data_IF_278927965907
#
_entry.id   IF_278927965907
#
_cell.length_a   1.000
_cell.length_b   1.000
_cell.length_c   1.000
_cell.angle_alpha   90.00
_cell.angle_beta   90.00
_cell.angle_gamma   90.00
#
_symmetry.space_group_name_H-M   'P 1'
#
loop_
_entity.id
_entity.type
_entity.pdbx_description
1 polymer ?
#
# COMPACT_ATOMS: atom_id res chain seq x y z
N UNK A 1 -2.98 -43.43 17.27
CA UNK A 1 -2.87 -44.19 16.10
C UNK A 1 -3.66 -43.73 14.95
N UNK A 2 -4.99 -44.51 15.17
CA UNK A 2 -6.01 -44.22 14.11
C UNK A 2 -6.59 -42.91 13.92
N UNK A 3 -6.57 -41.86 15.15
CA UNK A 3 -6.57 -39.94 14.71
C UNK A 3 -5.59 -39.23 14.05
N UNK A 4 -4.52 -40.29 13.94
CA UNK A 4 -3.25 -39.48 12.93
C UNK A 4 -3.50 -39.73 11.39
N UNK A 5 -4.32 -41.23 11.31
CA UNK A 5 -4.42 -41.32 10.09
C UNK A 5 -5.90 -40.95 9.71
N UNK A 6 -7.05 -40.57 10.05
CA UNK A 6 -8.13 -39.86 9.45
C UNK A 6 -7.16 -38.49 9.08
N UNK A 7 -6.75 -37.52 10.06
CA UNK A 7 -5.86 -36.09 9.95
C UNK A 7 -5.61 -36.29 8.37
N UNK A 8 -4.66 -37.42 8.28
CA UNK A 8 -3.87 -37.35 6.91
C UNK A 8 -4.65 -37.27 6.21
N UNK A 9 -5.65 -38.34 6.48
CA UNK A 9 -6.70 -38.51 5.12
C UNK A 9 -7.54 -37.38 4.53
N UNK A 10 -8.01 -36.73 5.70
CA UNK A 10 -8.51 -35.47 4.99
C UNK A 10 -7.89 -34.38 4.64
N UNK A 11 -6.25 -34.38 5.00
CA UNK A 11 -5.39 -33.74 4.32
C UNK A 11 -5.21 -33.56 2.72
N UNK A 12 -5.50 -35.22 2.46
CA UNK A 12 -5.18 -35.47 0.81
C UNK A 12 -6.43 -35.45 -0.26
N UNK A 13 -7.75 -35.50 0.81
CA UNK A 13 -8.46 -35.04 0.47
C UNK A 13 -8.76 -33.44 -0.07
N UNK A 14 -8.06 -32.68 0.64
CA UNK A 14 -8.25 -31.33 0.26
C UNK A 14 -7.39 -30.27 -0.01
N UNK A 15 -6.17 -30.78 -0.83
CA UNK A 15 -4.79 -30.16 -1.54
C UNK A 15 -4.37 -29.44 -0.41
N UNK A 16 -4.06 -29.59 1.01
CA UNK A 16 -3.35 -28.61 2.08
C UNK A 16 -2.35 -29.15 1.89
N UNK A 17 -1.56 -28.32 1.51
CA UNK A 17 0.35 -28.39 1.65
C UNK A 17 0.45 -28.97 2.80
N UNK A 18 1.47 -30.10 2.66
CA UNK A 18 1.86 -31.02 3.55
C UNK A 18 3.38 -30.28 4.71
N UNK A 19 4.01 -29.40 3.91
CA UNK A 19 4.84 -28.89 4.71
C UNK A 19 4.41 -27.64 5.42
N UNK A 20 3.17 -27.41 5.52
CA UNK A 20 2.39 -26.25 6.46
C UNK A 20 1.72 -26.89 7.38
N UNK A 21 1.46 -28.29 7.04
CA UNK A 21 0.76 -29.32 8.55
C UNK A 21 1.94 -29.69 9.22
N UNK A 22 3.48 -30.31 8.63
CA UNK A 22 4.17 -30.11 9.61
C UNK A 22 5.28 -29.21 10.21
N UNK A 23 4.96 -28.21 9.90
CA UNK A 23 5.21 -26.88 10.66
C UNK A 23 4.56 -26.89 11.93
N UNK A 24 3.37 -27.05 11.63
CA UNK A 24 2.56 -27.04 12.63
C UNK A 24 2.57 -27.70 13.77
N UNK A 25 2.70 -29.54 13.14
CA UNK A 25 2.99 -30.59 14.29
C UNK A 25 4.35 -30.46 14.88
N UNK A 26 5.44 -29.66 13.85
CA UNK A 26 6.76 -29.28 15.01
C UNK A 26 6.05 -28.01 16.11
N UNK A 27 5.46 -27.11 15.92
CA UNK A 27 5.29 -26.32 16.86
C UNK A 27 4.39 -26.90 17.65
N UNK A 28 3.87 -27.81 17.78
CA UNK A 28 2.79 -28.61 18.94
C UNK A 28 4.21 -29.51 19.68
N UNK A 29 4.86 -30.15 18.90
CA UNK A 29 5.92 -31.05 19.29
C UNK A 29 6.88 -30.39 20.37
N UNK A 30 7.35 -29.40 19.89
CA UNK A 30 8.56 -28.48 20.97
C UNK A 30 7.68 -27.51 21.95
N UNK A 31 6.93 -27.89 22.19
CA UNK A 31 6.60 -27.71 23.66
C UNK A 31 6.30 -28.63 24.64
N UNK A 32 7.18 -29.58 24.44
CA UNK A 32 7.97 -30.67 25.82
C UNK A 32 7.98 -30.08 26.77
N UNK A 33 8.49 -28.53 26.82
CA UNK A 33 8.49 -28.40 27.69
C UNK A 33 7.29 -27.54 28.50
N UNK A 34 6.83 -28.66 29.72
CA UNK A 34 5.59 -28.19 30.17
C UNK A 34 5.36 -26.86 31.22
N UNK A 35 5.62 -26.00 30.56
CA UNK A 35 5.41 -24.57 31.06
C UNK A 35 3.82 -24.33 30.52
N UNK A 36 3.35 -24.25 31.37
CA UNK A 36 2.25 -23.75 31.25
C UNK A 36 2.41 -22.33 31.50
N UNK A 37 1.66 -21.77 30.01
CA UNK A 37 1.35 -20.40 29.72
C UNK A 37 0.17 -20.04 30.57
N UNK A 38 0.92 -18.76 31.80
CA UNK A 38 -0.02 -18.33 32.61
C UNK A 38 -0.15 -17.22 32.42
N UNK A 39 0.07 -16.01 31.84
CA UNK A 39 0.08 -14.48 31.45
C UNK A 39 0.03 -14.95 30.01
N UNK A 40 -0.49 -13.71 29.15
CA UNK A 40 -0.25 -13.54 27.93
C UNK A 40 0.63 -12.79 27.46
N UNK A 41 1.60 -12.33 28.56
CA UNK A 41 2.88 -11.90 27.98
C UNK A 41 3.75 -13.40 27.59
N UNK A 42 2.93 -14.34 28.31
CA UNK A 42 4.68 -15.67 28.49
C UNK A 42 3.52 -16.15 26.95
N UNK A 43 2.71 -15.40 26.37
CA UNK A 43 2.30 -15.70 25.04
C UNK A 43 2.66 -14.81 23.76
N UNK A 44 3.38 -13.73 23.94
CA UNK A 44 3.61 -12.77 23.34
C UNK A 44 5.39 -13.08 23.03
N UNK A 45 5.67 -13.72 24.15
CA UNK A 45 7.58 -14.32 23.95
C UNK A 45 7.47 -15.58 23.12
N UNK A 46 6.85 -15.99 22.56
CA UNK A 46 6.73 -16.94 21.71
C UNK A 46 7.00 -16.87 20.04
N UNK A 47 8.61 -17.16 19.66
CA UNK A 47 9.05 -16.72 18.37
C UNK A 47 8.19 -17.03 16.97
N UNK A 48 7.16 -17.77 17.13
CA UNK A 48 6.50 -18.39 15.90
C UNK A 48 4.83 -17.66 16.13
N UNK A 49 4.51 -16.81 17.13
CA UNK A 49 3.15 -16.60 17.27
C UNK A 49 2.97 -15.66 16.38
N UNK A 50 1.47 -15.61 15.96
CA UNK A 50 0.83 -14.82 14.81
C UNK A 50 1.49 -13.47 15.14
N UNK A 51 2.07 -12.85 14.28
CA UNK A 51 2.12 -11.37 14.17
C UNK A 51 1.09 -10.66 13.21
N UNK A 52 1.03 -9.39 14.12
CA UNK A 52 0.07 -8.70 13.20
C UNK A 52 0.84 -7.75 11.91
N UNK A 53 -0.04 -7.95 10.74
CA UNK A 53 0.58 -7.18 9.66
C UNK A 53 1.67 -6.51 9.62
N UNK A 54 2.79 -6.11 9.52
CA UNK A 54 3.39 -4.73 9.85
C UNK A 54 3.84 -4.19 8.54
N UNK A 55 3.67 -2.90 8.63
CA UNK A 55 3.41 -2.22 7.41
C UNK A 55 4.58 -1.00 7.51
N UNK A 56 5.66 -1.08 6.01
CA UNK A 56 6.58 -0.23 6.60
C UNK A 56 6.90 0.96 6.70
N UNK A 57 7.24 1.28 7.87
CA UNK A 57 6.69 2.91 8.41
C UNK A 57 8.64 3.54 8.71
N UNK A 58 7.99 4.71 7.30
CA UNK A 58 9.24 5.54 6.94
C UNK A 58 9.17 6.74 7.41
N UNK A 59 10.68 7.19 7.81
CA UNK A 59 11.16 8.62 8.01
C UNK A 59 11.86 8.70 8.02
N UNK A 60 11.41 10.37 6.88
CA UNK A 60 12.64 10.32 6.16
C UNK A 60 13.25 11.98 6.16
N UNK A 61 12.78 12.26 7.49
CA UNK A 61 13.80 13.92 7.87
C UNK A 61 13.06 14.75 8.43
N UNK A 62 13.72 15.70 9.10
CA UNK A 62 12.74 16.80 9.48
C UNK A 62 11.90 17.28 8.52
N UNK A 63 11.29 17.91 8.78
CA UNK A 63 9.65 19.00 8.11
C UNK A 63 10.46 20.15 7.10
N UNK A 64 11.08 20.71 7.75
CA UNK A 64 12.28 21.67 7.03
C UNK A 64 12.85 21.04 6.54
N UNK A 65 13.63 20.10 6.47
CA UNK A 65 14.48 19.83 4.86
C UNK A 65 13.39 18.98 4.09
N UNK A 66 12.66 18.20 4.72
CA UNK A 66 11.90 17.51 3.25
C UNK A 66 10.87 18.94 2.70
N UNK A 67 10.48 19.68 2.93
CA UNK A 67 10.00 20.93 1.97
C UNK A 67 10.92 21.88 1.75
N UNK A 68 12.09 21.67 2.13
CA UNK A 68 12.74 22.22 0.79
C UNK A 68 13.68 21.37 -0.44
N UNK A 69 13.29 20.06 0.25
CA UNK A 69 13.11 19.02 -1.14
C UNK A 69 12.13 19.12 -1.77
N UNK A 70 11.42 18.87 -1.19
CA UNK A 70 10.39 19.16 -1.64
C UNK A 70 10.05 20.18 -3.61
N UNK A 71 10.35 21.11 -2.52
CA UNK A 71 10.02 22.45 -3.28
C UNK A 71 11.01 22.52 -4.75
N UNK A 72 12.17 21.63 -4.34
CA UNK A 72 13.21 21.65 -5.36
C UNK A 72 13.39 20.77 -6.59
N UNK A 73 12.21 19.16 -6.03
CA UNK A 73 12.05 18.51 -6.98
C UNK A 73 10.66 18.80 -7.70
N UNK A 74 10.03 19.30 -6.99
CA UNK A 74 8.39 19.94 -7.69
C UNK A 74 9.20 21.08 -8.64
N UNK A 75 9.78 21.75 -8.39
CA UNK A 75 10.15 23.00 -9.46
C UNK A 75 11.41 22.21 -10.71
N UNK A 76 12.10 20.88 -10.44
CA UNK A 76 13.07 20.25 -11.42
C UNK A 76 11.89 19.39 -12.26
N UNK A 77 11.22 19.11 -11.57
CA UNK A 77 10.16 17.96 -12.91
C UNK A 77 8.75 18.83 -13.10
N UNK A 78 7.72 19.53 -12.69
CA UNK A 78 7.32 20.56 -13.45
C UNK A 78 7.71 21.70 -13.76
N UNK A 79 8.21 21.41 -15.37
CA UNK A 79 8.65 22.65 -16.34
C UNK A 79 7.61 23.22 -16.72
N UNK A 80 6.28 22.89 -16.73
CA UNK A 80 4.88 24.04 -16.87
C UNK A 80 4.52 25.05 -16.11
N UNK A 81 5.17 25.34 -15.10
CA UNK A 81 4.64 25.92 -14.15
C UNK A 81 5.81 27.06 -13.99
N UNK A 82 5.20 28.77 -14.66
CA UNK A 82 6.19 29.54 -14.46
C UNK A 82 6.59 29.83 -13.25
N UNK A 83 5.75 29.91 -12.32
CA UNK A 83 6.10 30.50 -10.73
C UNK A 83 5.26 29.53 -9.59
N UNK A 84 6.22 28.82 -8.85
CA UNK A 84 6.01 27.98 -8.12
C UNK A 84 4.92 28.62 -7.08
N UNK A 85 4.06 27.87 -6.58
CA UNK A 85 2.97 27.83 -5.68
C UNK A 85 3.13 26.80 -4.72
N UNK A 86 3.19 27.18 -3.19
CA UNK A 86 3.01 26.52 -2.02
C UNK A 86 1.70 26.07 -1.93
N UNK A 87 0.79 25.18 -2.18
CA UNK A 87 -0.52 25.06 -1.08
C UNK A 87 -0.35 24.27 -0.09
N UNK A 88 -0.97 24.67 1.47
CA UNK A 88 -1.05 24.19 2.05
C UNK A 88 -1.46 22.40 2.48
N UNK A 89 -2.36 22.09 1.06
CA UNK A 89 -2.28 20.41 1.13
C UNK A 89 -1.13 19.96 0.58
N UNK A 90 0.43 20.58 0.55
CA UNK A 90 1.73 20.18 0.24
C UNK A 90 2.52 19.94 1.37
N UNK A 91 1.65 20.96 2.66
CA UNK A 91 2.38 20.40 4.11
C UNK A 91 1.87 19.38 4.60
N UNK A 92 0.82 19.32 4.35
CA UNK A 92 0.39 17.56 4.56
C UNK A 92 1.01 16.32 4.19
N UNK A 93 1.83 16.41 2.97
CA UNK A 93 2.08 15.10 2.56
C UNK A 93 4.23 15.70 2.73
N UNK A 94 4.37 16.65 3.50
CA UNK A 94 5.57 16.81 3.85
C UNK A 94 5.48 16.39 5.25
N UNK A 95 4.10 16.18 6.34
CA UNK A 95 4.03 15.92 7.36
C UNK A 95 4.24 14.32 7.03
N UNK A 96 3.20 13.39 6.06
CA UNK A 96 3.48 12.14 5.94
C UNK A 96 4.82 11.60 5.67
N UNK A 97 5.54 12.41 4.55
CA UNK A 97 6.93 11.72 4.43
C UNK A 97 8.14 12.41 5.69
N UNK A 98 7.36 13.08 6.65
CA UNK A 98 8.71 12.81 7.69
C UNK A 98 8.35 12.05 8.95
N UNK A 99 6.81 11.05 8.77
CA UNK A 99 6.34 9.94 9.63
C UNK A 99 5.65 9.30 8.54
N UNK A 100 5.48 8.56 7.73
CA UNK A 100 4.32 7.79 6.86
C UNK A 100 3.17 7.48 8.03
N UNK A 101 3.73 6.76 9.64
CA UNK A 101 3.28 6.03 9.84
C UNK A 101 2.62 4.51 9.67
N UNK A 102 3.30 3.78 8.83
CA UNK A 102 2.89 2.70 8.10
C UNK A 102 2.04 2.78 7.09
N UNK A 103 1.29 3.92 7.17
CA UNK A 103 -0.35 4.41 6.26
C UNK A 103 0.61 4.66 4.51
N UNK A 104 -0.35 3.88 3.79
CA UNK A 104 -0.01 4.33 1.94
C UNK A 104 -0.38 6.27 2.33
N UNK A 105 -0.54 6.37 0.82
CA UNK A 105 -0.93 7.94 0.91
C UNK A 105 -1.91 7.88 -0.71
N UNK A 106 -3.12 8.60 -0.43
CA UNK A 106 -4.02 8.97 -1.02
C UNK A 106 -4.28 10.35 -1.61
N UNK A 107 -4.10 10.92 -3.17
CA UNK A 107 -3.83 12.31 -2.97
C UNK A 107 -5.36 12.65 -4.45
N UNK A 108 -6.11 12.95 -3.45
CA UNK A 108 -7.70 13.61 -4.51
C UNK A 108 -7.75 14.83 -4.69
N UNK A 109 -8.29 15.32 -5.57
CA UNK A 109 -8.48 16.60 -6.18
C UNK A 109 -8.80 16.71 -7.57
N UNK A 110 -8.93 18.13 -8.32
CA UNK A 110 -9.11 18.18 -9.61
C UNK A 110 -7.55 17.86 -10.34
N UNK A 111 -8.25 17.89 -11.89
CA UNK A 111 -6.88 18.14 -12.42
C UNK A 111 -6.19 19.41 -12.37
N UNK A 112 -5.05 19.24 -12.86
CA UNK A 112 -3.45 20.41 -12.47
C UNK A 112 -2.99 20.63 -11.24
N UNK A 113 -3.61 20.17 -10.53
CA UNK A 113 -3.02 20.71 -9.28
C UNK A 113 -1.39 19.56 -8.91
N UNK A 114 -0.88 18.95 -9.91
CA UNK A 114 0.30 18.54 -10.11
C UNK A 114 0.25 17.54 -8.80
N UNK A 115 -0.91 16.65 -8.98
CA UNK A 115 -1.03 15.26 -8.36
C UNK A 115 -0.01 14.00 -9.25
N UNK A 116 0.01 14.14 -10.01
CA UNK A 116 0.88 13.21 -10.92
C UNK A 116 2.36 13.35 -11.08
N UNK A 117 2.89 14.55 -10.78
CA UNK A 117 3.82 15.18 -10.61
C UNK A 117 4.39 14.95 -9.22
N UNK A 118 3.55 15.50 -8.28
CA UNK A 118 4.06 14.86 -6.77
C UNK A 118 4.28 13.20 -7.00
N UNK A 119 3.58 12.42 -7.01
CA UNK A 119 3.36 11.07 -6.79
C UNK A 119 4.35 10.27 -8.20
N UNK A 120 4.25 10.97 -9.19
CA UNK A 120 5.68 9.62 -10.00
C UNK A 120 6.68 10.60 -9.76
N UNK A 121 7.21 11.74 -9.30
CA UNK A 121 8.72 12.41 -9.31
C UNK A 121 8.95 12.62 -8.35
N UNK A 122 8.31 13.83 -7.47
CA UNK A 122 8.68 14.37 -6.46
C UNK A 122 8.95 13.49 -5.23
N UNK A 123 7.90 12.51 -4.40
CA UNK A 123 8.26 11.69 -3.48
C UNK A 123 9.18 10.45 -3.65
N UNK A 124 9.13 9.76 -5.26
CA UNK A 124 10.34 9.01 -5.75
C UNK A 124 11.72 9.57 -5.48
N UNK A 125 11.83 10.66 -5.75
CA UNK A 125 13.41 11.79 -5.57
C UNK A 125 13.49 11.82 -4.88
N UNK A 126 13.05 11.87 -3.11
CA UNK A 126 12.95 12.19 -1.88
C UNK A 126 13.23 10.56 -1.55
N UNK A 127 12.26 9.90 -1.32
CA UNK A 127 12.96 8.13 -1.23
C UNK A 127 14.07 7.88 -1.62
N UNK A 128 14.00 8.09 -3.08
CA UNK A 128 15.72 7.90 -3.54
C UNK A 128 16.86 8.59 -2.52
N UNK A 129 16.31 9.48 -2.62
CA UNK A 129 17.87 10.54 -1.72
C UNK A 129 17.70 10.00 -0.37
N UNK A 130 16.61 9.64 0.15
CA UNK A 130 16.82 9.37 1.91
C UNK A 130 16.51 7.82 1.96
N UNK A 131 16.26 6.72 1.17
CA UNK A 131 16.70 5.48 1.49
C UNK A 131 16.71 4.72 0.39
N UNK A 132 17.41 5.39 -0.14
CA UNK A 132 17.65 4.49 -1.84
C UNK A 132 17.18 3.49 -2.56
N UNK A 133 16.08 3.65 -2.39
CA UNK A 133 14.57 2.94 -2.60
C UNK A 133 14.25 3.82 -4.36
N UNK A 134 14.01 2.65 -5.14
CA UNK A 134 13.43 3.20 -6.52
C UNK A 134 12.15 2.93 -6.26
N UNK A 135 11.09 3.89 -6.57
CA UNK A 135 9.69 3.69 -6.72
C UNK A 135 9.34 4.21 -8.47
N UNK A 136 8.53 3.20 -8.80
CA UNK A 136 8.00 3.23 -10.42
C UNK A 136 6.61 3.11 -9.92
N UNK A 137 5.49 4.23 -10.75
CA UNK A 137 4.32 4.76 -10.52
C UNK A 137 3.64 3.28 -12.21
N UNK A 138 2.81 3.34 -11.84
CA UNK A 138 1.86 2.57 -13.15
C UNK A 138 0.44 3.06 -13.22
N UNK A 139 0.33 3.93 -14.14
CA UNK A 139 -0.93 4.41 -14.40
C UNK A 139 -2.29 3.46 -14.47
N UNK A 140 -2.95 3.95 -13.74
CA UNK A 140 -4.33 2.95 -13.06
C UNK A 140 -5.13 2.05 -15.14
N UNK A 141 -5.44 2.73 -16.05
CA UNK A 141 -5.75 2.59 -17.16
C UNK A 141 -4.81 1.11 -17.68
N UNK A 142 -3.28 1.55 -17.47
CA UNK A 142 -2.03 0.08 -17.87
C UNK A 142 -1.76 -0.78 -16.90
N UNK A 143 -2.79 -0.72 -15.90
CA UNK A 143 -2.98 -1.73 -14.60
C UNK A 143 -2.69 -3.36 -15.40
N UNK A 144 -2.24 -4.17 -15.63
CA UNK A 144 -2.62 -5.48 -16.28
C UNK A 144 -2.26 -6.14 -14.95
N UNK A 145 -1.90 -7.55 -15.14
CA UNK A 145 -1.47 -8.43 -13.96
C UNK A 145 -0.41 -7.58 -13.21
N UNK A 146 -0.19 -7.60 -11.96
CA UNK A 146 0.77 -7.28 -11.29
C UNK A 146 1.76 -8.43 -11.18
N UNK A 147 2.71 -7.89 -11.71
CA UNK A 147 3.93 -8.61 -11.58
C UNK A 147 3.91 -8.94 -10.36
N UNK A 148 4.03 -9.51 -9.59
CA UNK A 148 4.52 -9.85 -8.07
C UNK A 148 5.97 -9.67 -7.81
N UNK A 149 6.72 -8.29 -7.86
CA UNK A 149 7.61 -7.59 -7.54
C UNK A 149 8.04 -7.75 -5.88
N UNK A 150 9.05 -7.66 -5.54
CA UNK A 150 9.51 -7.38 -4.21
C UNK A 150 9.44 -6.00 -3.91
N UNK A 151 9.23 -4.99 -4.69
CA UNK A 151 8.87 -4.16 -4.57
C UNK A 151 8.41 -3.70 -3.15
N UNK A 152 8.55 -2.83 -2.75
CA UNK A 152 7.93 -2.17 -1.20
C UNK A 152 6.26 -1.25 -1.00
N UNK A 153 6.18 -1.24 -2.40
CA UNK A 153 5.35 0.26 -2.82
C UNK A 153 4.62 -0.43 -3.69
N UNK A 154 3.23 0.19 -3.96
CA UNK A 154 2.54 -0.19 -5.28
C UNK A 154 1.76 1.53 -5.49
N UNK A 155 2.38 2.22 -6.57
CA UNK A 155 2.29 3.12 -7.49
C UNK A 155 1.02 3.42 -8.14
N UNK A 156 -0.15 4.02 -7.69
CA UNK A 156 -1.49 3.81 -9.01
C UNK A 156 -1.54 5.42 -9.46
N UNK A 157 -1.48 5.80 -10.29
CA UNK A 157 -1.74 7.48 -10.63
C UNK A 157 -3.16 7.04 -11.53
N UNK A 158 -3.97 8.19 -11.52
CA UNK A 158 -5.30 8.40 -11.90
C UNK A 158 -6.14 7.47 -11.70
N UNK A 159 -6.22 6.63 -10.02
CA UNK A 159 -7.17 6.24 -9.83
C UNK A 159 -8.61 5.86 -10.52
N UNK A 160 -9.57 5.38 -11.11
CA UNK A 160 -10.48 5.38 -11.83
C UNK A 160 -10.59 5.65 -13.21
N UNK A 161 -9.42 5.77 -13.89
CA UNK A 161 -9.23 5.57 -15.48
C UNK A 161 -9.34 4.37 -15.86
N UNK A 162 -8.96 3.68 -15.12
CA UNK A 162 -8.88 2.45 -15.57
C UNK A 162 -10.36 1.49 -16.26
N UNK A 163 -10.48 0.78 -17.41
CA UNK A 163 -11.43 0.06 -17.75
C UNK A 163 -11.73 -1.02 -17.18
N UNK A 164 -13.33 -1.62 -16.78
CA UNK A 164 -14.03 -2.98 -16.11
C UNK A 164 -13.20 -3.68 -17.20
N UNK A 165 -12.69 -4.54 -17.36
CA UNK A 165 -12.82 -5.58 -18.10
C UNK A 165 -13.58 -6.50 -18.16
N UNK A 166 -14.29 -7.21 -18.67
CA UNK A 166 -15.18 -8.27 -19.04
C UNK A 166 -14.28 -9.77 -19.38
N UNK A 167 -14.02 -10.58 -19.11
CA UNK A 167 -13.30 -11.72 -19.01
C UNK A 167 -13.78 -13.02 -18.75
N UNK A 168 -14.51 -13.34 -20.12
CA UNK A 168 -15.53 -14.42 -19.67
C UNK A 168 -16.74 -14.68 -18.83
N UNK A 169 -17.71 -12.86 -18.52
CA UNK A 169 -18.73 -12.85 -17.84
C UNK A 169 -17.96 -12.77 -16.05
N UNK A 170 -16.63 -12.64 -15.90
CA UNK A 170 -16.02 -12.08 -14.36
C UNK A 170 -15.71 -10.77 -14.69
N UNK A 171 -16.35 -9.95 -13.98
CA UNK A 171 -15.47 -8.49 -13.79
C UNK A 171 -14.41 -8.31 -13.55
N UNK A 172 -13.38 -8.25 -14.51
CA UNK A 172 -11.73 -8.19 -13.75
C UNK A 172 -11.28 -6.97 -13.40
N UNK A 173 -11.04 -6.19 -12.28
CA UNK A 173 -10.50 -5.11 -12.12
C UNK A 173 -9.39 -5.22 -11.06
N UNK A 174 -8.33 -4.75 -12.03
CA UNK A 174 -7.03 -5.56 -12.09
C UNK A 174 -6.35 -3.90 -10.87
N UNK A 175 -7.53 -2.99 -10.30
CA UNK A 175 -6.81 -2.16 -9.39
C UNK A 175 -7.24 -2.82 -8.52
N UNK A 176 -8.75 -3.06 -8.44
CA UNK A 176 -9.22 -3.62 -6.50
C UNK A 176 -7.65 -4.92 -6.48
N UNK A 177 -7.36 -5.69 -7.27
CA UNK A 177 -6.55 -6.49 -7.39
C UNK A 177 -5.40 -6.33 -6.54
N UNK A 178 -5.05 -5.02 -7.64
CA UNK A 178 -3.97 -4.22 -6.85
C UNK A 178 -3.60 -3.94 -5.39
N UNK A 179 -4.86 -3.97 -5.17
CA UNK A 179 -4.91 -2.86 -4.16
C UNK A 179 -5.18 -3.92 -3.08
N UNK A 180 -5.97 -5.50 -3.11
CA UNK A 180 -5.73 -6.51 -2.11
C UNK A 180 -4.75 -7.03 -1.99
N UNK A 181 -3.45 -6.79 -3.23
CA UNK A 181 -2.18 -7.82 -3.07
C UNK A 181 -1.23 -6.71 -2.31
N UNK A 182 -1.13 -5.24 -2.24
CA UNK A 182 -0.70 -4.33 -1.57
C UNK A 182 -0.53 -4.84 0.18
N UNK A 183 -2.09 -4.89 0.44
CA UNK A 183 -2.35 -5.02 1.64
C UNK A 183 -1.85 -7.04 2.57
N UNK A 184 -2.11 -7.66 1.08
CA UNK A 184 -1.69 -9.21 1.46
C UNK A 184 -0.14 -9.05 1.54
N UNK A 185 0.36 -8.15 0.75
CA UNK A 185 1.70 -8.35 0.76
C UNK A 185 2.44 -7.54 1.50
N UNK A 186 1.60 -6.83 2.76
CA UNK A 186 2.32 -5.89 3.17
C UNK A 186 3.08 -4.43 2.84
N UNK A 187 2.42 -4.14 1.34
CA UNK A 187 3.09 -3.18 0.46
C UNK A 187 2.81 -1.90 0.76
N UNK A 188 3.21 -0.90 0.88
CA UNK A 188 2.74 0.79 1.00
C UNK A 188 2.28 1.13 -0.31
N UNK A 189 0.91 1.41 -0.07
CA UNK A 189 -0.28 2.44 -0.98
C UNK A 189 0.34 3.85 -1.54
N UNK A 190 0.48 4.13 -3.04
CA UNK A 190 0.46 5.48 -3.12
C UNK A 190 -0.24 5.94 -4.09
N UNK A 191 -1.18 6.51 -4.04
CA UNK A 191 -2.45 6.70 -5.21
C UNK A 191 -2.80 8.08 -5.55
N UNK A 192 -3.30 8.60 -7.04
CA UNK A 192 -3.97 9.50 -7.06
C UNK A 192 -5.28 9.54 -8.01
N UNK A 193 -5.87 10.26 -7.57
CA UNK A 193 -7.37 10.39 -7.96
C UNK A 193 -7.92 11.59 -8.47
N UNK A 194 -8.87 11.56 -9.36
CA UNK A 194 -9.46 12.93 -9.65
C UNK A 194 -11.18 12.81 -9.36
N UNK A 195 -11.09 11.07 -8.45
CA UNK A 195 -12.59 10.74 -8.11
C UNK A 195 -12.99 11.67 -6.50
N UNK A 196 -14.14 11.71 -6.39
CA UNK A 196 -14.51 12.27 -4.70
C UNK A 196 -15.02 11.27 -4.36
N UNK A 197 -15.15 11.41 -3.33
CA UNK A 197 -15.82 10.31 -2.30
C UNK A 197 -16.69 9.72 -2.53
N UNK A 198 -17.59 10.31 -2.86
CA UNK A 198 -19.30 9.45 -4.15
C UNK A 198 -18.50 8.41 -4.97
N UNK A 199 -17.80 9.29 -5.93
CA UNK A 199 -17.73 8.62 -7.19
C UNK A 199 -16.89 7.29 -6.53
N UNK A 200 -16.17 7.45 -5.53
CA UNK A 200 -15.45 6.00 -5.31
C UNK A 200 -16.44 5.35 -4.87
N UNK A 201 -17.26 5.74 -4.24
CA UNK A 201 -18.46 4.62 -3.31
C UNK A 201 -19.53 3.92 -4.48
N UNK A 202 -19.51 4.59 -5.61
CA UNK A 202 -20.23 4.06 -6.49
C UNK A 202 -19.24 3.03 -7.46
N UNK A 203 -18.02 3.27 -7.49
CA UNK A 203 -16.93 2.45 -8.83
C UNK A 203 -16.72 1.35 -7.60
N UNK A 204 -16.41 1.37 -6.71
CA UNK A 204 -15.43 0.48 -6.01
C UNK A 204 -15.87 -0.67 -4.95
N UNK A 205 -15.86 -1.67 -5.06
CA UNK A 205 -16.46 -2.28 -3.80
C UNK A 205 -16.16 -1.81 -2.24
N UNK A 206 -17.15 -2.34 -0.98
CA UNK A 206 -16.84 -1.96 0.15
C UNK A 206 -15.30 -2.55 0.57
N UNK A 207 -15.10 -3.66 0.27
CA UNK A 207 -13.55 -4.05 0.62
C UNK A 207 -12.81 -3.47 -0.21
N UNK A 208 -12.45 -2.77 -0.97
CA UNK A 208 -11.44 -2.07 -1.76
C UNK A 208 -11.67 -0.25 -1.22
N UNK A 209 -12.68 0.01 -1.29
CA UNK A 209 -12.86 0.86 0.08
C UNK A 209 -12.45 0.96 0.94
N UNK A 210 -12.57 0.24 1.97
CA UNK A 210 -11.92 -0.28 3.53
C UNK A 210 -10.25 -0.07 3.10
N UNK A 211 -9.59 -0.54 2.04
CA UNK A 211 -8.16 -0.40 1.92
C UNK A 211 -8.01 0.69 1.97
N UNK A 212 -8.41 1.55 0.96
CA UNK A 212 -8.32 3.26 0.77
C UNK A 212 -8.70 4.29 1.97
N UNK A 213 -9.27 3.83 2.80
CA UNK A 213 -10.09 4.43 3.71
C UNK A 213 -8.56 4.22 4.68
N UNK A 214 -7.38 3.49 4.27
CA UNK A 214 -6.33 2.96 5.62
C UNK A 214 -5.22 3.68 5.04
N UNK A 215 -5.35 4.55 3.85
CA UNK A 215 -4.37 5.64 3.39
C UNK A 215 -4.32 6.91 4.36
N UNK A 216 -3.53 7.80 4.27
CA UNK A 216 -3.77 8.87 4.76
C UNK A 216 -4.27 9.86 3.25
N UNK A 217 -4.97 10.59 3.15
CA UNK A 217 -6.13 10.98 2.30
C UNK A 217 -5.37 12.37 2.10
N UNK A 218 -5.37 13.20 1.54
CA UNK A 218 -5.05 14.29 1.10
C UNK A 218 -5.86 15.05 0.18
N UNK A 219 -6.46 16.14 0.25
CA UNK A 219 -7.44 16.79 -0.73
C UNK A 219 -6.42 17.48 -1.26
N UNK A 220 -6.26 17.86 -2.89
CA UNK A 220 -5.24 18.86 -3.18
C UNK A 220 -6.21 20.13 -3.46
N UNK A 221 -6.30 21.13 -3.01
CA UNK A 221 -7.32 22.13 -3.41
C UNK A 221 -6.20 23.29 -4.24
N UNK A 222 -7.16 24.05 -4.82
CA UNK A 222 -6.60 25.23 -5.60
C UNK A 222 -6.76 25.79 -7.40
N UNK A 223 -6.29 26.25 -8.10
CA UNK A 223 -6.31 26.97 -9.18
C UNK A 223 -5.73 25.76 -10.34
N UNK A 224 -6.00 25.34 -10.98
CA UNK A 224 -5.24 24.35 -11.85
C UNK A 224 -3.89 25.30 -12.14
N UNK A 225 -3.14 24.48 -12.14
CA UNK A 225 -1.26 25.29 -12.56
C UNK A 225 -1.49 24.99 -14.28
N UNK A 226 -2.38 24.54 -15.22
CA UNK A 226 -2.44 24.48 -16.47
C UNK A 226 -3.25 25.23 -16.98
N UNK A 227 -2.68 26.77 -17.81
CA UNK A 227 -3.33 26.86 -18.38
C UNK A 227 -3.80 26.81 -19.99
#
# INVERSE_FOLDING_TARGET
RKAVETIILTIELHHIDIKKVKTMEMVHFKTKNNKIMRTIEDTFKIENFLQPKMYNRYKLGTKEELKEMFIKAFKHYDRTIDVYEHLDSYDEIIDWLSDTKGRGLMLMGDCGLGKSTILNFVIPAIFRTKTNKLLTSTPAKELGEIERSDASFIIIDDLGTESIKNDYGTKVDAVSDAISYAEDSSKTLLITTNLDGEDLDRRYDERTLDRLRKCKVILIEGESFRN
#
